data_IF_704943454422
#
_entry.id   IF_704943454422
#
_cell.length_a   1.000
_cell.length_b   1.000
_cell.length_c   1.000
_cell.angle_alpha   90.00
_cell.angle_beta   90.00
_cell.angle_gamma   90.00
#
_symmetry.space_group_name_H-M   'P 1'
#
loop_
_entity.id
_entity.type
_entity.pdbx_description
1 polymer ?
#
# COMPACT_ATOMS: atom_id res chain seq x y z
N UNK A 1 -10.66 -5.47 26.01
CA UNK A 1 -11.65 -4.82 26.00
C UNK A 1 -11.17 -3.84 26.50
N UNK A 2 -11.86 -2.20 26.13
CA UNK A 2 -11.36 -1.03 26.31
C UNK A 2 -12.33 -0.21 27.26
N UNK A 3 -12.34 0.75 28.02
CA UNK A 3 -13.76 1.22 28.46
C UNK A 3 -13.78 2.49 27.56
N UNK A 4 -14.17 3.29 26.92
CA UNK A 4 -14.24 4.48 26.00
C UNK A 4 -14.27 5.78 26.88
N UNK A 5 -14.89 5.78 28.40
CA UNK A 5 -14.53 6.66 29.53
C UNK A 5 -13.68 6.11 30.07
N UNK A 6 -12.44 6.16 30.04
CA UNK A 6 -11.68 5.87 31.35
C UNK A 6 -12.08 7.16 32.70
N UNK A 7 -12.66 6.58 33.63
CA UNK A 7 -12.14 7.34 34.73
C UNK A 7 -11.32 7.52 35.67
N UNK A 8 -10.77 8.79 35.73
CA UNK A 8 -9.58 9.03 36.59
C UNK A 8 -9.56 8.00 37.68
N UNK A 9 -8.67 7.24 38.28
CA UNK A 9 -8.70 6.38 40.11
C UNK A 9 -9.36 6.73 40.76
N UNK A 10 -9.21 8.56 41.10
CA UNK A 10 -9.85 8.92 42.19
C UNK A 10 -10.96 8.83 41.94
N UNK A 11 -11.86 9.13 41.01
CA UNK A 11 -13.12 9.43 40.82
C UNK A 11 -13.62 7.80 40.49
N UNK A 12 -13.42 6.80 40.25
CA UNK A 12 -13.14 5.41 40.58
C UNK A 12 -13.49 5.26 41.95
N UNK A 13 -12.80 5.52 42.61
CA UNK A 13 -12.34 4.96 43.87
C UNK A 13 -13.64 6.24 45.03
N UNK A 14 -13.72 7.00 44.55
CA UNK A 14 -15.28 8.10 45.13
C UNK A 14 -16.21 7.27 44.89
N UNK A 15 -16.36 6.91 43.17
CA UNK A 15 -17.67 6.08 43.04
C UNK A 15 -18.14 4.70 43.59
N UNK A 16 -16.89 4.25 44.28
CA UNK A 16 -17.01 2.66 44.70
C UNK A 16 -17.51 2.53 46.41
N UNK A 17 -16.62 4.17 46.85
CA UNK A 17 -16.79 4.88 48.76
C UNK A 17 -18.21 5.30 48.59
N UNK A 18 -18.88 5.89 47.54
CA UNK A 18 -20.28 6.30 47.71
C UNK A 18 -21.12 4.68 47.43
N UNK A 19 -20.94 4.36 46.46
CA UNK A 19 -21.53 3.07 46.17
C UNK A 19 -22.08 2.00 47.46
N UNK A 20 -20.97 1.73 48.43
CA UNK A 20 -20.71 1.36 49.62
C UNK A 20 -21.34 2.19 50.73
N UNK A 21 -21.20 3.27 50.75
CA UNK A 21 -22.21 3.95 51.90
C UNK A 21 -23.58 4.13 51.81
N UNK A 22 -24.26 4.46 50.31
CA UNK A 22 -25.23 4.31 49.37
C UNK A 22 -26.38 3.11 50.42
N UNK A 23 -25.60 1.72 49.75
CA UNK A 23 -25.85 0.02 49.69
C UNK A 23 -25.43 0.04 51.50
N UNK A 24 -24.70 0.69 52.28
CA UNK A 24 -24.87 0.46 53.67
C UNK A 24 -26.17 1.17 54.64
N UNK A 25 -26.30 2.66 54.00
CA UNK A 25 -27.12 3.60 54.48
C UNK A 25 -28.55 3.13 53.76
N UNK A 26 -28.67 2.39 53.05
CA UNK A 26 -30.05 2.17 52.58
C UNK A 26 -30.68 0.84 53.72
N UNK A 27 -30.23 -0.09 53.73
CA UNK A 27 -30.29 -1.07 54.83
C UNK A 27 -29.61 -0.80 56.62
N UNK A 28 -29.18 0.19 56.75
CA UNK A 28 -28.50 0.40 58.58
C UNK A 28 -29.83 0.14 59.56
N UNK A 29 -30.86 0.81 59.08
CA UNK A 29 -32.09 0.97 59.47
C UNK A 29 -33.28 0.00 59.47
N UNK A 30 -32.82 -0.43 58.25
CA UNK A 30 -33.90 -1.85 58.17
C UNK A 30 -34.08 -3.13 59.77
N UNK A 31 -35.38 -3.09 60.79
CA UNK A 31 -35.60 -4.23 61.53
C UNK A 31 -35.24 -5.54 60.76
N UNK A 32 -34.39 -6.37 60.73
CA UNK A 32 -34.08 -7.92 59.79
C UNK A 32 -32.86 -8.43 60.82
N UNK A 33 -32.49 -9.72 60.62
CA UNK A 33 -31.30 -10.05 60.77
C UNK A 33 -30.13 -9.87 60.22
N UNK A 34 -29.18 -9.85 61.24
CA UNK A 34 -27.76 -9.23 60.43
C UNK A 34 -27.19 -9.68 59.62
N UNK A 35 -27.62 -11.10 59.44
CA UNK A 35 -27.51 -11.67 58.26
C UNK A 35 -28.05 -11.01 56.82
N UNK A 36 -29.50 -11.22 56.88
CA UNK A 36 -30.24 -10.97 55.74
C UNK A 36 -29.87 -8.97 55.24
N UNK A 37 -29.56 -8.32 56.08
CA UNK A 37 -29.33 -7.30 55.96
C UNK A 37 -27.76 -7.13 55.28
N UNK A 38 -26.50 -7.64 55.52
CA UNK A 38 -25.31 -7.80 55.01
C UNK A 38 -25.63 -8.32 53.71
N UNK A 39 -26.66 -8.94 53.27
CA UNK A 39 -27.04 -9.89 51.95
C UNK A 39 -27.97 -8.86 51.00
N UNK A 40 -28.79 -7.65 51.61
CA UNK A 40 -29.22 -7.12 50.78
C UNK A 40 -28.62 -5.78 50.64
N UNK A 41 -27.99 -5.48 51.26
CA UNK A 41 -26.74 -4.12 51.41
C UNK A 41 -25.39 -4.72 50.41
N UNK A 42 -25.05 -6.03 50.07
CA UNK A 42 -24.27 -6.53 49.34
C UNK A 42 -24.70 -6.57 48.02
N UNK A 43 -25.91 -7.05 47.72
CA UNK A 43 -26.72 -7.26 46.23
C UNK A 43 -26.84 -5.78 45.90
N UNK A 44 -27.22 -4.97 46.95
CA UNK A 44 -26.91 -3.26 46.73
C UNK A 44 -25.84 -2.59 45.67
N UNK A 45 -24.81 -3.19 46.48
CA UNK A 45 -23.91 -2.88 46.24
C UNK A 45 -22.99 -3.52 44.84
N UNK A 46 -23.00 -4.68 44.94
CA UNK A 46 -23.39 -5.30 43.50
C UNK A 46 -24.10 -4.46 42.50
N UNK A 47 -25.20 -4.28 42.59
CA UNK A 47 -25.90 -3.86 41.65
C UNK A 47 -25.96 -2.13 40.89
N UNK A 48 -24.96 -1.45 41.82
CA UNK A 48 -24.20 -0.27 41.92
C UNK A 48 -23.15 -0.62 41.23
N UNK A 49 -22.40 -1.63 41.58
CA UNK A 49 -20.81 -1.98 40.78
C UNK A 49 -21.43 -1.93 39.45
N UNK A 50 -22.20 -3.02 39.27
CA UNK A 50 -22.72 -3.30 37.02
C UNK A 50 -22.99 -2.10 37.30
N UNK A 51 -24.07 -1.05 37.77
CA UNK A 51 -24.33 0.58 37.22
C UNK A 51 -23.24 1.51 36.71
N UNK A 52 -21.93 1.09 37.59
CA UNK A 52 -20.65 1.67 37.34
C UNK A 52 -19.70 1.15 35.87
N UNK A 53 -19.67 0.10 35.83
CA UNK A 53 -19.43 -0.82 35.09
C UNK A 53 -19.95 -0.89 33.13
N UNK A 54 -21.34 -0.21 33.49
CA UNK A 54 -22.34 -0.04 32.38
C UNK A 54 -22.01 1.50 32.06
N UNK A 55 -21.81 2.31 32.95
CA UNK A 55 -22.07 4.07 32.96
C UNK A 55 -20.33 4.31 31.99
N UNK A 56 -19.00 3.02 32.30
CA UNK A 56 -18.00 3.00 32.08
C UNK A 56 -17.79 2.82 30.46
N UNK A 57 -18.71 2.24 29.98
CA UNK A 57 -19.12 1.69 28.75
C UNK A 57 -18.15 0.99 27.65
N UNK A 58 -18.56 -0.69 28.14
CA UNK A 58 -17.22 -1.38 27.48
C UNK A 58 -17.68 -1.43 26.27
N UNK A 59 -16.26 -1.58 25.83
CA UNK A 59 -16.46 -1.20 24.22
C UNK A 59 -15.84 -2.31 23.80
N UNK A 60 -16.59 -3.58 22.99
CA UNK A 60 -15.64 -3.99 22.36
C UNK A 60 -15.20 -3.89 20.99
N UNK A 61 -14.14 -3.60 20.86
CA UNK A 61 -13.26 -2.71 19.55
C UNK A 61 -12.82 -4.36 18.92
N UNK A 62 -14.16 -4.28 17.67
CA UNK A 62 -13.98 -5.32 16.70
C UNK A 62 -13.11 -4.97 15.68
N UNK A 63 -11.48 -4.56 15.61
CA UNK A 63 -10.27 -3.48 14.69
C UNK A 63 -10.60 -4.59 13.54
N UNK A 64 -11.64 -5.78 13.54
CA UNK A 64 -11.18 -6.65 12.09
C UNK A 64 -12.37 -6.03 11.04
N UNK A 65 -13.68 -5.84 11.53
CA UNK A 65 -14.60 -5.33 10.31
C UNK A 65 -13.93 -4.17 9.46
N UNK A 66 -13.54 -2.95 10.06
CA UNK A 66 -13.31 -2.05 9.44
C UNK A 66 -12.05 -2.77 8.60
N UNK A 67 -10.96 -3.49 8.60
CA UNK A 67 -9.83 -3.98 7.77
C UNK A 67 -10.49 -4.95 6.96
N UNK A 68 -11.08 -5.98 7.54
CA UNK A 68 -11.91 -6.71 6.10
C UNK A 68 -12.53 -5.66 5.07
N UNK A 69 -13.07 -4.89 5.27
CA UNK A 69 -14.26 -3.74 4.10
C UNK A 69 -13.21 -2.77 3.60
N UNK A 70 -11.88 -2.45 4.12
CA UNK A 70 -10.72 -2.14 3.53
C UNK A 70 -10.14 -2.48 2.00
N UNK A 71 -10.09 -1.93 1.42
CA UNK A 71 -9.17 -2.15 0.20
C UNK A 71 -7.97 -1.62 -0.30
N UNK A 72 -6.83 -2.84 -0.37
CA UNK A 72 -5.55 -2.49 -0.84
C UNK A 72 -5.52 -2.81 -2.17
N UNK A 73 -5.41 -1.38 -3.37
CA UNK A 73 -4.54 -1.70 -4.28
C UNK A 73 -3.59 -1.78 -4.90
N UNK A 74 -3.17 -2.99 -5.45
CA UNK A 74 -2.09 -3.34 -5.69
C UNK A 74 -1.65 -2.96 -7.32
N UNK A 75 -0.44 -2.25 -7.54
CA UNK A 75 -0.35 -1.37 -8.54
C UNK A 75 1.43 -1.84 -9.30
N UNK A 76 1.31 -2.59 -10.71
CA UNK A 76 2.57 -3.34 -10.96
C UNK A 76 2.70 -2.59 -12.42
N UNK A 77 3.97 -2.01 -12.16
CA UNK A 77 4.22 -1.28 -13.32
C UNK A 77 4.56 -2.36 -14.50
N UNK A 78 3.97 -2.41 -15.84
CA UNK A 78 4.26 -2.98 -16.91
C UNK A 78 4.62 -2.45 -17.86
N UNK A 79 5.87 -1.49 -17.57
CA UNK A 79 6.65 -0.63 -18.83
C UNK A 79 7.91 -1.65 -19.05
N UNK A 80 8.41 -1.25 -20.35
CA UNK A 80 9.14 -2.40 -21.00
C UNK A 80 10.61 -2.27 -20.48
N UNK A 81 11.23 -1.62 -19.49
CA UNK A 81 11.90 -1.86 -18.11
C UNK A 81 11.99 -2.37 -17.18
N UNK A 82 10.51 -3.15 -17.19
CA UNK A 82 9.96 -4.23 -16.29
C UNK A 82 10.57 -5.63 -17.18
N UNK A 83 10.87 -5.81 -18.08
CA UNK A 83 11.10 -6.58 -19.15
C UNK A 83 12.53 -7.32 -18.99
N UNK A 84 13.65 -5.89 -18.74
CA UNK A 84 14.83 -6.05 -18.55
C UNK A 84 14.82 -7.49 -18.08
N UNK A 85 16.36 -8.30 -18.49
CA UNK A 85 16.86 -9.14 -17.53
C UNK A 85 17.90 -8.62 -16.56
N UNK A 86 17.45 -8.65 -14.74
CA UNK A 86 18.53 -8.18 -14.02
C UNK A 86 19.80 -8.96 -13.30
N UNK A 87 19.91 -8.36 -11.89
CA UNK A 87 21.02 -9.72 -11.29
C UNK A 87 19.62 -10.91 -10.99
N UNK A 88 20.70 -12.12 -11.37
CA UNK A 88 20.14 -13.13 -11.27
C UNK A 88 19.73 -13.74 -12.78
N UNK A 89 19.90 -13.17 -13.89
CA UNK A 89 19.42 -12.98 -15.18
C UNK A 89 17.72 -13.42 -15.09
N UNK A 90 16.94 -12.81 -14.22
CA UNK A 90 15.53 -13.16 -13.94
C UNK A 90 15.14 -11.56 -14.55
N UNK A 91 13.97 -11.52 -15.38
CA UNK A 91 13.31 -10.42 -16.04
C UNK A 91 12.93 -9.76 -14.59
N UNK A 92 12.56 -8.79 -14.37
CA UNK A 92 12.58 -7.78 -13.24
C UNK A 92 10.43 -7.87 -12.93
N UNK A 93 9.45 -8.03 -14.28
CA UNK A 93 8.24 -8.45 -14.48
C UNK A 93 8.26 -9.90 -13.22
N UNK A 94 8.98 -10.87 -13.91
CA UNK A 94 8.98 -12.35 -13.10
C UNK A 94 9.41 -12.26 -11.90
N UNK A 95 10.15 -11.33 -11.15
CA UNK A 95 10.74 -11.16 -10.10
C UNK A 95 9.46 -10.59 -9.00
N UNK A 96 8.57 -9.26 -9.94
CA UNK A 96 7.66 -8.91 -9.16
C UNK A 96 6.17 -10.03 -8.96
N UNK A 97 6.28 -11.11 -10.29
CA UNK A 97 5.22 -11.91 -10.25
C UNK A 97 5.48 -12.69 -8.83
N UNK A 98 6.39 -13.42 -8.74
CA UNK A 98 7.17 -14.42 -7.39
C UNK A 98 6.80 -14.00 -6.42
N UNK A 99 7.36 -12.49 -6.00
CA UNK A 99 6.37 -11.85 -4.91
C UNK A 99 5.33 -11.80 -4.73
N UNK A 100 4.40 -11.13 -5.58
CA UNK A 100 3.21 -11.11 -5.74
C UNK A 100 2.29 -12.37 -5.13
N UNK A 101 3.10 -13.57 -5.93
CA UNK A 101 2.13 -14.89 -5.56
C UNK A 101 2.51 -15.32 -4.02
N UNK A 102 3.99 -15.19 -3.95
CA UNK A 102 4.38 -15.94 -2.90
C UNK A 102 4.24 -15.30 -1.31
N UNK A 103 4.33 -14.16 -1.52
CA UNK A 103 4.68 -13.02 -0.18
C UNK A 103 3.27 -12.25 -0.07
N UNK A 104 3.15 -11.02 -1.20
CA UNK A 104 2.62 -10.37 -0.72
C UNK A 104 0.98 -10.55 -0.60
N UNK A 105 0.40 -11.03 -1.91
CA UNK A 105 -0.89 -11.66 -2.33
C UNK A 105 -1.71 -12.42 -0.77
N UNK A 106 -0.81 -13.59 -0.70
CA UNK A 106 -1.24 -14.25 0.45
C UNK A 106 -1.47 -13.70 1.99
N UNK A 107 -0.52 -12.95 2.26
CA UNK A 107 -0.35 -11.89 3.62
C UNK A 107 -1.61 -10.74 3.57
N UNK A 108 -2.26 -10.77 2.10
CA UNK A 108 -3.15 -9.47 2.25
C UNK A 108 -4.20 -10.17 2.62
N UNK A 109 -4.64 -11.22 1.61
CA UNK A 109 -5.86 -12.21 1.74
C UNK A 109 -6.96 -12.27 2.80
N UNK A 110 -5.81 -12.31 3.92
CA UNK A 110 -6.56 -12.68 5.11
C UNK A 110 -7.21 -11.81 5.92
N UNK A 111 -6.38 -9.99 5.79
CA UNK A 111 -6.92 -8.98 6.33
C UNK A 111 -7.85 -8.04 5.98
N UNK A 112 -7.58 -8.28 4.43
CA UNK A 112 -7.96 -6.90 3.49
C UNK A 112 -8.75 -7.36 1.97
N UNK A 113 -9.41 -6.63 1.42
CA UNK A 113 -9.48 -7.22 -0.36
C UNK A 113 -8.01 -6.25 -1.05
N UNK A 114 -7.29 -7.17 -1.23
CA UNK A 114 -6.61 -6.91 -2.55
C UNK A 114 -6.84 -6.88 -4.00
N UNK A 115 -6.79 -5.87 -4.47
CA UNK A 115 -7.09 -5.43 -6.08
C UNK A 115 -6.04 -5.50 -7.04
N UNK A 116 -5.50 -6.31 -7.93
CA UNK A 116 -4.27 -6.13 -8.62
C UNK A 116 -4.37 -5.18 -9.72
N UNK A 117 -3.67 -4.58 -10.11
CA UNK A 117 -3.77 -3.26 -11.16
C UNK A 117 -2.68 -3.56 -11.65
N UNK A 118 -2.20 -3.47 -13.16
CA UNK A 118 -1.18 -2.94 -13.93
C UNK A 118 -1.19 -1.41 -14.38
N UNK A 119 -0.21 -0.99 -14.52
CA UNK A 119 -0.07 0.70 -15.04
C UNK A 119 1.08 0.33 -16.04
N UNK A 120 0.93 1.36 -17.12
CA UNK A 120 1.91 2.01 -17.63
C UNK A 120 1.58 2.88 -18.56
N UNK A 121 0.50 3.31 -19.55
CA UNK A 121 0.50 4.02 -20.41
C UNK A 121 -1.07 4.34 -19.83
N UNK A 122 -2.01 3.61 -18.87
CA UNK A 122 -3.25 3.63 -18.40
C UNK A 122 -3.30 2.67 -17.14
N UNK A 123 -4.32 2.71 -16.40
CA UNK A 123 -4.75 1.92 -14.81
C UNK A 123 -5.31 0.69 -15.35
N UNK A 124 -4.86 -0.51 -15.44
CA UNK A 124 -5.40 -1.32 -15.72
C UNK A 124 -5.97 -2.78 -14.80
N UNK A 125 -7.23 -3.47 -14.44
CA UNK A 125 -7.20 -4.64 -13.62
C UNK A 125 -5.95 -5.82 -14.19
N UNK A 126 -5.59 -6.24 -13.67
CA UNK A 126 -4.57 -7.05 -13.93
C UNK A 126 -4.52 -8.65 -13.10
N UNK A 127 -4.18 -9.85 -13.13
CA UNK A 127 -3.89 -10.94 -12.49
C UNK A 127 -2.27 -11.07 -12.78
N UNK A 128 -1.99 -11.75 -11.54
CA UNK A 128 -0.60 -12.00 -11.75
C UNK A 128 -0.18 -12.79 -12.93
N UNK A 129 -0.42 -13.87 -13.67
CA UNK A 129 -0.22 -14.50 -14.89
C UNK A 129 -0.26 -13.49 -15.92
N UNK A 130 -1.28 -12.57 -15.87
CA UNK A 130 -1.14 -11.52 -17.15
C UNK A 130 -0.36 -10.53 -17.10
N UNK A 131 0.56 -10.40 -15.81
CA UNK A 131 1.72 -8.90 -16.13
C UNK A 131 2.22 -9.60 -16.84
N UNK A 132 2.87 -8.80 -18.20
CA UNK A 132 3.78 -8.28 -18.98
C UNK A 132 4.59 -7.41 -19.05
N UNK A 133 5.65 -7.19 -19.38
CA UNK A 133 6.78 -6.08 -19.83
C UNK A 133 6.33 -5.40 -20.93
N UNK A 134 4.92 -5.13 -21.23
CA UNK A 134 4.92 -4.48 -22.76
C UNK A 134 4.34 -2.87 -22.76
N UNK A 135 4.53 -1.87 -21.39
CA UNK A 135 4.17 -0.85 -21.60
C UNK A 135 5.10 0.08 -21.96
N UNK A 136 4.48 1.14 -23.17
CA UNK A 136 5.80 1.92 -23.32
C UNK A 136 6.20 2.75 -22.45
N UNK A 137 5.06 3.37 -21.65
CA UNK A 137 5.72 4.87 -20.46
C UNK A 137 5.20 4.38 -19.28
N UNK A 138 5.93 4.74 -18.26
CA UNK A 138 5.14 4.13 -16.76
C UNK A 138 5.00 5.87 -16.24
N UNK A 139 3.32 5.66 -16.31
CA UNK A 139 3.36 6.93 -15.84
C UNK A 139 2.20 6.83 -14.95
N UNK A 140 3.27 7.13 -13.69
CA UNK A 140 3.21 7.07 -12.32
C UNK A 140 1.80 8.06 -11.85
N UNK A 141 1.60 9.73 -11.79
CA UNK A 141 1.63 10.33 -11.93
C UNK A 141 -0.31 9.89 -12.08
N UNK A 142 -0.47 9.57 -13.20
CA UNK A 142 -1.28 9.07 -14.07
C UNK A 142 -2.36 7.94 -13.33
N UNK A 143 -1.70 7.19 -12.86
CA UNK A 143 -1.84 5.62 -12.12
C UNK A 143 -2.52 5.97 -11.11
N UNK A 144 -2.01 6.79 -10.25
CA UNK A 144 -2.15 7.24 -8.69
C UNK A 144 -3.53 8.56 -8.55
N UNK A 145 -3.38 8.93 -10.12
CA UNK A 145 -4.38 9.78 -10.09
C UNK A 145 -5.85 9.06 -10.59
N UNK A 146 -5.80 7.97 -11.18
CA UNK A 146 -6.44 7.03 -11.42
C UNK A 146 -7.12 6.38 -10.95
N UNK A 147 -6.19 5.43 -9.84
CA UNK A 147 -6.67 4.50 -8.19
C UNK A 147 -7.36 5.50 -7.24
N UNK A 148 -7.10 6.87 -6.80
CA UNK A 148 -8.01 8.25 -6.35
C UNK A 148 -9.15 7.95 -6.99
N UNK A 149 -9.32 8.13 -8.40
CA UNK A 149 -10.88 8.12 -8.95
C UNK A 149 -11.38 7.14 -8.40
N UNK A 150 -11.14 5.74 -9.11
CA UNK A 150 -11.60 3.93 -8.75
C UNK A 150 -12.31 4.09 -7.52
N UNK A 151 -11.21 4.65 -6.66
CA UNK A 151 -12.18 3.89 -5.02
C UNK A 151 -12.28 5.22 -4.53
N UNK A 152 -13.16 6.46 -5.13
CA UNK A 152 -13.81 7.43 -4.52
C UNK A 152 -14.96 6.74 -3.25
N UNK A 153 -15.13 7.33 -2.43
CA UNK A 153 -15.75 7.30 -1.50
C UNK A 153 -15.83 5.69 -0.80
N UNK A 154 -14.51 5.14 -1.16
CA UNK A 154 -14.23 3.34 -0.33
C UNK A 154 -12.67 3.61 0.40
N UNK A 155 -13.24 3.00 1.54
CA UNK A 155 -12.18 2.65 2.44
C UNK A 155 -10.83 2.47 1.69
N UNK A 156 -9.62 2.80 1.81
CA UNK A 156 -8.32 2.36 0.93
C UNK A 156 -7.92 2.56 2.58
N UNK A 157 -7.10 0.93 2.11
CA UNK A 157 -6.27 0.91 3.72
C UNK A 157 -4.81 1.25 3.27
N UNK A 158 -4.54 1.50 2.22
CA UNK A 158 -3.13 1.86 1.80
C UNK A 158 -3.26 1.55 0.26
N UNK A 159 -2.25 2.08 -0.70
CA UNK A 159 -1.82 1.72 -2.23
C UNK A 159 -0.37 0.89 -1.85
N UNK A 160 0.16 -0.22 -2.59
CA UNK A 160 1.28 -0.97 -3.00
C UNK A 160 1.46 -0.30 -4.37
N UNK A 161 2.73 -0.39 -4.71
CA UNK A 161 3.34 0.29 -5.87
C UNK A 161 4.78 -0.59 -6.08
N UNK A 162 4.65 -1.61 -7.06
CA UNK A 162 5.77 -2.04 -7.66
C UNK A 162 6.80 -1.83 -9.13
N UNK A 163 7.65 -1.05 -8.55
CA UNK A 163 8.29 -0.71 -10.32
C UNK A 163 9.69 -0.68 -10.23
N UNK A 164 10.54 -0.55 -11.33
CA UNK A 164 11.78 -0.13 -11.39
C UNK A 164 12.05 1.33 -10.57
N UNK A 165 11.19 2.22 -10.90
CA UNK A 165 11.65 3.14 -10.09
C UNK A 165 11.09 4.33 -11.25
N UNK A 166 11.04 4.14 -12.61
CA UNK A 166 10.98 4.89 -13.54
C UNK A 166 10.10 5.30 -13.85
N UNK A 167 9.99 6.67 -14.13
CA UNK A 167 8.58 7.82 -14.48
C UNK A 167 9.10 8.30 -15.77
N UNK A 168 8.01 7.63 -16.73
CA UNK A 168 8.10 8.54 -17.75
C UNK A 168 6.38 9.09 -18.55
N UNK A 169 5.98 9.65 -17.22
CA UNK A 169 4.86 9.98 -17.14
C UNK A 169 4.97 11.54 -17.07
N UNK A 170 4.04 12.35 -18.05
CA UNK A 170 4.70 13.85 -18.28
C UNK A 170 4.37 14.75 -16.99
N UNK A 171 4.86 15.84 -16.86
CA UNK A 171 5.09 16.66 -15.72
C UNK A 171 4.40 16.34 -14.66
N UNK A 172 4.91 15.66 -13.55
CA UNK A 172 4.22 15.97 -12.04
C UNK A 172 3.84 16.82 -11.38
N UNK A 173 2.49 17.04 -12.36
CA UNK A 173 1.34 18.26 -11.52
C UNK A 173 0.97 17.79 -10.39
N UNK A 174 2.21 18.11 -9.11
CA UNK A 174 2.12 17.77 -7.55
C UNK A 174 0.99 18.53 -7.63
N UNK A 175 -0.18 17.79 -7.69
CA UNK A 175 -1.59 18.11 -7.50
C UNK A 175 -1.77 18.33 -5.78
N UNK A 176 -1.83 19.61 -5.72
CA UNK A 176 -1.94 20.26 -4.49
C UNK A 176 -3.03 20.10 -3.79
N UNK A 177 -4.07 18.84 -4.18
CA UNK A 177 -5.80 19.22 -4.02
C UNK A 177 -6.08 17.73 -3.87
N UNK A 178 -6.33 17.72 -2.67
CA UNK A 178 -7.06 16.46 -1.67
C UNK A 178 -6.20 15.21 -2.41
N UNK A 179 -5.28 15.09 -1.29
CA UNK A 179 -4.78 13.74 -1.15
C UNK A 179 -5.34 12.79 -1.12
N UNK A 180 -5.28 11.54 -1.76
CA UNK A 180 -5.45 10.18 -1.40
C UNK A 180 -5.01 9.98 0.10
N UNK A 181 -5.93 10.06 0.81
CA UNK A 181 -5.38 10.04 2.51
C UNK A 181 -4.70 8.59 3.36
N UNK A 182 -4.86 7.65 2.15
CA UNK A 182 -4.09 6.30 2.41
C UNK A 182 -2.55 6.63 1.71
N UNK A 183 -1.92 5.60 2.71
CA UNK A 183 -0.44 5.44 2.63
C UNK A 183 -0.12 4.65 1.45
N UNK A 184 1.39 5.14 0.48
CA UNK A 184 1.78 4.62 -0.51
C UNK A 184 2.91 3.42 -0.03
N UNK A 185 2.37 2.75 -0.53
CA UNK A 185 4.12 1.95 0.09
C UNK A 185 4.78 1.16 -1.31
N UNK A 186 6.20 1.73 -1.52
CA UNK A 186 6.76 1.59 -2.52
C UNK A 186 7.44 0.63 -2.48
N UNK A 187 7.48 -0.64 -3.45
CA UNK A 187 9.10 -1.24 -3.57
C UNK A 187 9.13 -1.89 -5.00
N UNK A 188 10.65 -1.64 -4.62
CA UNK A 188 11.20 -1.30 -6.03
C UNK A 188 12.20 -2.63 -6.47
N UNK A 189 11.87 -3.30 -8.08
CA UNK A 189 12.37 -4.34 -8.41
C UNK A 189 13.51 -3.84 -9.19
N UNK A 190 14.30 -4.64 -8.99
CA UNK A 190 15.54 -4.41 -9.51
C UNK A 190 17.04 -4.95 -8.70
N UNK A 191 18.24 -4.91 -9.25
CA UNK A 191 19.44 -5.47 -8.37
C UNK A 191 19.69 -3.67 -7.31
N UNK A 192 19.83 -3.86 -6.58
CA UNK A 192 20.74 -3.21 -5.60
C UNK A 192 21.71 -2.43 -5.68
N UNK A 193 22.69 -3.62 -6.90
CA UNK A 193 24.05 -3.26 -7.46
C UNK A 193 24.14 -3.17 -8.98
N UNK A 194 23.97 -1.44 -9.37
CA UNK A 194 24.06 -1.47 -11.14
C UNK A 194 25.53 -1.49 -11.03
N UNK A 195 25.95 -2.42 -12.14
CA UNK A 195 27.33 -3.16 -12.27
C UNK A 195 27.45 -1.78 -13.72
N UNK A 196 26.97 -1.76 -13.91
CA UNK A 196 27.00 -0.30 -15.14
C UNK A 196 26.13 0.03 -16.45
N UNK A 197 25.69 1.34 -16.39
CA UNK A 197 24.40 1.84 -17.29
C UNK A 197 25.32 2.19 -18.58
N UNK A 198 24.37 1.77 -19.81
CA UNK A 198 24.70 2.46 -21.15
C UNK A 198 23.48 2.76 -21.43
N UNK A 199 23.82 4.16 -22.98
CA UNK A 199 21.94 4.78 -22.84
C UNK A 199 22.93 5.17 -24.18
N UNK A 200 21.96 4.98 -24.77
CA UNK A 200 21.91 6.15 -26.31
C UNK A 200 20.87 7.38 -26.52
N UNK A 201 21.80 8.35 -26.08
CA UNK A 201 21.01 9.77 -25.68
C UNK A 201 20.49 10.52 -26.96
N UNK A 202 21.30 10.15 -27.73
CA UNK A 202 20.56 10.79 -29.30
C UNK A 202 21.10 9.98 -30.63
N UNK A 203 19.74 10.01 -31.28
CA UNK A 203 20.42 9.38 -32.75
C UNK A 203 19.59 10.62 -33.63
N UNK A 204 20.23 10.89 -34.67
CA UNK A 204 20.08 12.11 -35.80
C UNK A 204 20.46 11.62 -36.89
N UNK A 205 19.64 11.69 -37.52
CA UNK A 205 19.98 11.48 -38.96
C UNK A 205 18.56 12.32 -40.16
N UNK A 206 19.46 12.24 -41.18
CA UNK A 206 19.15 13.41 -42.23
C UNK A 206 17.86 12.26 -43.27
N UNK A 207 17.45 13.53 -43.46
CA UNK A 207 16.00 12.94 -44.60
C UNK A 207 16.56 12.36 -45.92
N UNK A 208 16.22 11.19 -46.41
CA UNK A 208 16.10 10.25 -47.71
C UNK A 208 15.42 10.53 -48.62
N UNK A 209 16.05 11.80 -49.46
CA UNK A 209 15.56 12.49 -50.43
C UNK A 209 15.14 11.50 -51.70
N UNK A 210 15.52 10.43 -51.65
CA UNK A 210 15.89 9.51 -52.50
C UNK A 210 16.27 8.09 -52.89
N UNK A 211 15.50 7.13 -53.41
CA UNK A 211 15.96 5.95 -53.14
C UNK A 211 17.43 5.89 -53.65
N UNK A 212 18.26 4.61 -52.53
CA UNK A 212 19.28 4.35 -52.52
C UNK A 212 20.67 5.06 -52.31
N UNK A 213 19.89 7.40 -51.64
CA UNK A 213 20.58 7.35 -50.89
C UNK A 213 21.73 7.14 -49.91
N UNK A 214 22.92 7.33 -49.58
CA UNK A 214 24.25 6.94 -48.52
C UNK A 214 23.18 8.35 -47.31
N UNK A 215 22.75 7.61 -45.88
CA UNK A 215 22.38 8.77 -45.42
C UNK A 215 23.52 8.60 -43.86
N UNK A 216 24.12 9.77 -43.11
CA UNK A 216 24.97 9.64 -42.37
C UNK A 216 23.92 9.73 -41.12
N UNK A 217 24.34 8.74 -40.17
CA UNK A 217 23.74 8.66 -38.87
C UNK A 217 24.68 9.14 -37.96
N UNK A 218 24.21 10.23 -36.77
CA UNK A 218 25.03 10.45 -35.94
C UNK A 218 24.41 10.16 -34.84
N UNK A 219 24.98 9.02 -33.81
CA UNK A 219 24.47 8.47 -32.52
C UNK A 219 25.59 8.81 -31.45
N UNK A 220 25.12 8.82 -30.51
CA UNK A 220 25.44 9.52 -28.73
C UNK A 220 25.23 8.39 -28.15
N UNK A 221 26.29 7.74 -27.59
CA UNK A 221 26.15 6.63 -26.52
C UNK A 221 26.51 7.06 -25.93
N UNK A 222 27.19 6.86 -24.04
CA UNK A 222 27.57 6.50 -23.45
C UNK A 222 27.40 5.34 -22.30
N UNK A 223 28.67 4.81 -21.33
CA UNK A 223 28.62 3.49 -20.83
C UNK A 223 29.09 4.09 -20.10
N UNK A 224 28.48 3.72 -18.49
CA UNK A 224 28.88 4.08 -16.90
C UNK A 224 29.21 2.94 -16.38
N UNK A 225 29.92 2.00 -16.98
CA UNK A 225 30.14 0.69 -16.21
C UNK A 225 31.78 0.58 -15.57
N UNK A 226 31.58 0.20 -14.62
CA UNK A 226 32.79 0.14 -14.04
C UNK A 226 34.17 -0.84 -14.68
N UNK A 227 33.48 -1.54 -15.72
CA UNK A 227 34.77 -2.64 -16.71
C UNK A 227 35.52 -2.24 -17.72
N UNK A 228 35.12 -1.04 -18.06
CA UNK A 228 35.71 -0.29 -19.10
C UNK A 228 35.40 -1.34 -20.32
N UNK A 229 34.48 -1.19 -20.54
CA UNK A 229 34.20 -2.48 -21.85
C UNK A 229 33.77 -1.46 -22.75
N UNK A 230 33.89 -2.26 -24.05
CA UNK A 230 33.65 -1.51 -25.12
C UNK A 230 32.17 -1.86 -25.46
N UNK A 231 31.30 -0.23 -25.59
CA UNK A 231 30.38 -0.57 -26.57
C UNK A 231 30.06 -0.71 -28.14
N UNK A 232 29.44 -2.02 -28.20
CA UNK A 232 28.92 -2.29 -29.43
C UNK A 232 27.72 -1.84 -30.17
N UNK A 233 27.59 -1.24 -30.98
CA UNK A 233 26.11 -0.17 -31.51
C UNK A 233 26.03 -1.02 -32.84
N UNK A 234 25.00 -1.54 -32.54
CA UNK A 234 24.37 -1.96 -34.08
C UNK A 234 23.13 -1.36 -34.52
N UNK A 235 23.00 -1.58 -35.93
CA UNK A 235 21.75 -0.70 -36.78
C UNK A 235 20.67 -1.90 -37.42
N UNK A 236 19.72 -1.89 -37.31
CA UNK A 236 18.86 -2.63 -37.62
C UNK A 236 17.81 -1.99 -38.66
N UNK A 237 18.07 -2.72 -39.75
CA UNK A 237 16.62 -2.24 -40.70
C UNK A 237 15.96 -3.16 -40.28
N UNK A 238 14.49 -3.24 -40.03
CA UNK A 238 13.54 -4.40 -40.00
C UNK A 238 13.75 -5.33 -39.58
N UNK A 239 14.52 -5.10 -38.08
CA UNK A 239 15.30 -6.37 -37.23
C UNK A 239 16.13 -7.09 -37.76
N UNK A 240 16.69 -6.97 -38.62
CA UNK A 240 17.54 -7.06 -39.37
C UNK A 240 19.18 -6.16 -39.17
N UNK A 241 20.11 -6.74 -39.31
CA UNK A 241 21.55 -6.05 -38.42
C UNK A 241 21.68 -5.58 -40.42
N UNK A 242 21.79 -3.76 -40.49
CA UNK A 242 22.45 -3.93 -41.52
C UNK A 242 24.02 -3.48 -41.25
N UNK A 243 24.44 -4.20 -42.26
CA UNK A 243 26.51 -4.78 -42.24
C UNK A 243 26.44 -3.24 -42.76
#
# INVERSE_FOLDING_TARGET
MTFANPLPGWVLLGLLAGAAFVAWHAYRRFASSTARRRVLAALRFVTLLVLIVVLMRPVARDSGAAARDAVVPVLVDVSRSMGIEDADRQRRIDRARTFLSNGLLPALQGQFKSELLSFGEVLAPATVDALGASGRRSDLAGALAAVRERYRGRPVAGVVLISDGGDTGGAVETSRGGGMSAPVYAFGVGSETIDGDREVSSVTAADAVLDDSRLDLAVSAASHAASGEPIELRLLENGRSLE
#
